data_IF_017336861629
#
_entry.id   IF_017336861629
#
_cell.length_a   1.000
_cell.length_b   1.000
_cell.length_c   1.000
_cell.angle_alpha   90.00
_cell.angle_beta   90.00
_cell.angle_gamma   90.00
#
_symmetry.space_group_name_H-M   'P 1'
#
loop_
_entity.id
_entity.type
_entity.pdbx_description
1 polymer ?
#
# COMPACT_ATOMS: atom_id res chain seq x y z
N UNK A 1 63.88 47.05 16.00
CA UNK A 1 62.22 47.85 16.91
C UNK A 1 61.67 46.75 17.88
N UNK A 2 62.57 46.89 19.44
CA UNK A 2 62.02 46.63 20.72
C UNK A 2 61.64 47.53 21.36
N UNK A 3 60.61 48.11 22.54
CA UNK A 3 60.50 47.04 23.48
C UNK A 3 59.29 47.12 24.25
N UNK A 4 58.24 45.85 24.45
CA UNK A 4 59.10 45.44 25.88
C UNK A 4 58.14 46.62 27.24
N UNK A 5 57.52 45.85 27.86
CA UNK A 5 57.52 46.27 29.38
C UNK A 5 57.16 47.14 30.45
N UNK A 6 56.28 47.33 31.19
CA UNK A 6 55.75 47.49 32.90
C UNK A 6 56.30 48.82 33.43
N UNK A 7 55.33 48.97 34.40
CA UNK A 7 55.40 50.32 34.32
C UNK A 7 54.14 50.23 36.40
N UNK A 8 54.00 49.56 37.02
CA UNK A 8 53.27 49.67 38.61
C UNK A 8 53.97 51.03 39.26
N UNK A 9 53.20 51.50 40.06
CA UNK A 9 53.44 51.45 41.60
C UNK A 9 52.14 51.49 42.58
N UNK A 10 52.10 50.73 43.58
CA UNK A 10 51.49 50.94 45.26
C UNK A 10 51.21 51.94 45.68
N UNK A 11 50.48 52.73 46.15
CA UNK A 11 50.37 52.91 47.89
C UNK A 11 48.93 53.27 48.27
N UNK A 12 48.52 52.29 49.53
CA UNK A 12 48.92 52.39 50.55
C UNK A 12 47.35 53.01 51.50
N UNK A 13 46.41 51.77 52.05
CA UNK A 13 46.20 51.86 53.48
C UNK A 13 45.63 52.92 53.38
N UNK A 14 44.06 52.48 54.28
CA UNK A 14 43.65 52.60 56.14
C UNK A 14 42.63 51.85 56.30
N UNK A 15 42.38 51.33 57.35
CA UNK A 15 41.24 51.03 57.63
C UNK A 15 41.24 51.86 58.51
N UNK A 16 40.32 51.78 59.67
CA UNK A 16 39.70 51.43 60.82
C UNK A 16 38.55 51.57 61.48
N UNK A 17 38.04 50.49 62.24
CA UNK A 17 37.62 50.18 63.20
C UNK A 17 36.16 50.02 63.34
N UNK A 18 35.69 49.01 64.03
CA UNK A 18 34.24 48.56 64.24
C UNK A 18 33.26 49.53 64.78
N UNK A 19 32.39 49.92 65.13
CA UNK A 19 31.12 49.82 66.46
C UNK A 19 30.33 48.94 65.64
N UNK A 20 30.21 48.47 67.17
CA UNK A 20 29.03 47.45 67.16
C UNK A 20 27.52 48.35 67.67
N UNK A 21 26.18 48.43 67.22
CA UNK A 21 25.42 48.71 67.75
C UNK A 21 23.96 48.05 67.30
N UNK A 22 23.11 46.91 67.88
CA UNK A 22 22.16 45.70 67.44
C UNK A 22 21.09 46.69 67.72
N UNK A 23 19.89 46.53 65.94
CA UNK A 23 18.78 46.83 66.18
C UNK A 23 18.55 46.05 64.91
N UNK A 24 17.85 44.87 65.65
CA UNK A 24 16.75 44.45 64.41
C UNK A 24 15.28 45.47 63.84
N UNK A 25 15.45 45.04 62.57
CA UNK A 25 14.60 46.15 61.39
C UNK A 25 14.25 44.88 60.25
N UNK A 26 12.99 44.68 60.40
CA UNK A 26 11.93 43.38 58.93
C UNK A 26 13.06 44.14 57.53
N UNK A 27 13.31 43.05 57.10
CA UNK A 27 13.69 43.59 55.28
C UNK A 27 13.18 42.65 54.70
N UNK A 28 12.24 43.40 54.02
CA UNK A 28 11.07 42.45 52.86
C UNK A 28 12.42 41.55 51.78
N UNK A 29 12.43 40.29 51.93
CA UNK A 29 13.08 39.75 50.85
C UNK A 29 12.60 39.72 49.35
N UNK A 30 13.05 40.62 48.58
CA UNK A 30 13.33 40.47 47.23
C UNK A 30 13.64 39.17 46.70
N UNK A 31 12.73 38.54 46.48
CA UNK A 31 13.22 36.84 45.77
C UNK A 31 13.22 37.79 43.90
N UNK A 32 14.60 37.74 43.63
CA UNK A 32 14.75 37.58 42.09
C UNK A 32 14.62 36.21 41.51
N UNK A 33 13.32 35.91 41.12
CA UNK A 33 13.07 34.77 39.99
C UNK A 33 13.73 34.87 39.04
N UNK A 34 14.64 33.99 38.90
CA UNK A 34 15.36 33.48 37.98
C UNK A 34 14.38 32.78 37.27
N UNK A 35 14.37 33.01 36.22
CA UNK A 35 13.19 32.57 35.02
C UNK A 35 14.15 31.47 34.13
N UNK A 36 14.87 30.13 34.92
CA UNK A 36 14.62 29.13 34.10
C UNK A 36 13.80 28.59 32.82
N UNK A 37 13.95 28.97 32.28
CA UNK A 37 13.23 28.48 30.92
C UNK A 37 13.47 27.12 30.73
N UNK A 38 12.64 25.90 31.46
CA UNK A 38 12.94 24.74 31.39
C UNK A 38 12.69 24.48 29.94
N UNK A 39 13.41 24.27 29.11
CA UNK A 39 13.80 23.31 27.63
C UNK A 39 12.98 22.27 28.00
N UNK A 40 11.27 22.10 27.30
CA UNK A 40 10.81 21.06 27.20
C UNK A 40 11.44 19.84 26.61
N UNK A 41 11.75 18.67 27.02
CA UNK A 41 12.18 17.49 26.46
C UNK A 41 11.61 17.81 24.86
N UNK A 42 12.34 17.41 23.52
CA UNK A 42 12.28 17.41 22.83
C UNK A 42 11.29 16.17 22.63
N UNK A 43 9.95 16.49 22.63
CA UNK A 43 9.26 15.08 22.42
C UNK A 43 9.87 14.23 20.83
N UNK A 44 10.47 13.10 21.19
CA UNK A 44 10.82 12.19 20.42
C UNK A 44 9.34 12.04 19.61
N UNK A 45 9.29 12.14 18.17
CA UNK A 45 8.09 11.44 17.62
C UNK A 45 8.21 9.82 17.65
N UNK A 46 6.88 9.35 17.77
CA UNK A 46 6.88 8.22 18.13
C UNK A 46 6.86 7.78 16.58
N UNK A 47 7.26 6.53 16.44
CA UNK A 47 7.30 5.42 15.81
C UNK A 47 5.86 5.23 14.70
N UNK A 48 5.69 5.18 13.61
CA UNK A 48 4.45 5.06 12.86
C UNK A 48 4.31 3.92 13.33
N UNK A 49 3.98 3.31 14.22
CA UNK A 49 3.80 1.69 14.29
C UNK A 49 2.27 1.31 13.61
N UNK A 50 1.84 0.83 12.98
CA UNK A 50 0.27 0.36 12.32
C UNK A 50 0.14 -1.17 12.58
N UNK A 51 -1.06 -0.99 13.25
CA UNK A 51 -1.35 -2.54 13.58
C UNK A 51 -0.85 -3.09 13.11
N UNK A 52 -0.70 -4.66 13.55
CA UNK A 52 -0.21 -5.43 13.32
C UNK A 52 0.69 -6.04 12.47
N UNK A 53 1.69 -4.70 12.52
CA UNK A 53 3.35 -4.88 11.80
C UNK A 53 2.70 -4.36 10.10
N UNK A 54 1.63 -4.22 9.65
CA UNK A 54 1.46 -3.24 8.57
C UNK A 54 1.92 -2.60 8.21
N UNK A 55 2.71 -2.18 6.86
CA UNK A 55 3.59 -1.60 6.34
C UNK A 55 2.82 -0.78 5.17
N UNK A 56 3.08 0.81 5.48
CA UNK A 56 3.05 1.29 4.70
C UNK A 56 4.53 2.04 3.63
N UNK A 57 4.46 1.86 2.52
CA UNK A 57 5.97 1.73 1.85
C UNK A 57 5.75 2.83 1.04
N UNK A 58 6.67 3.90 0.46
CA UNK A 58 6.72 4.50 -0.43
C UNK A 58 7.83 4.81 -1.32
N UNK A 59 7.83 4.76 -2.89
CA UNK A 59 9.20 5.34 -3.04
C UNK A 59 9.35 6.66 -3.22
N UNK A 60 10.78 7.25 -3.16
CA UNK A 60 11.09 8.61 -3.45
C UNK A 60 11.91 8.62 -4.65
N UNK A 61 11.82 9.04 -5.98
CA UNK A 61 12.54 9.01 -6.74
C UNK A 61 13.87 10.59 -6.85
N UNK A 62 15.20 9.81 -7.18
CA UNK A 62 16.28 10.79 -7.09
C UNK A 62 15.96 12.18 -7.94
N UNK A 63 15.30 12.15 -8.54
CA UNK A 63 14.81 12.90 -9.89
C UNK A 63 13.57 13.83 -9.32
N UNK A 64 12.35 13.45 -9.43
CA UNK A 64 11.32 14.00 -8.47
C UNK A 64 11.03 14.24 -7.31
N UNK A 65 10.33 15.39 -6.46
CA UNK A 65 9.95 15.51 -5.01
C UNK A 65 10.78 16.40 -4.34
N UNK A 66 10.20 16.60 -3.06
CA UNK A 66 10.85 17.52 -2.14
C UNK A 66 10.61 16.62 -0.81
N UNK A 67 11.44 16.23 -0.39
CA UNK A 67 11.36 15.49 0.77
C UNK A 67 11.11 16.48 2.43
N UNK A 68 11.40 17.54 2.13
CA UNK A 68 10.38 18.11 3.18
C UNK A 68 8.69 18.30 3.08
N UNK A 69 8.28 17.75 1.95
CA UNK A 69 6.53 18.06 1.55
C UNK A 69 6.09 15.95 2.18
N UNK A 70 7.33 15.28 2.37
CA UNK A 70 7.06 13.94 2.64
C UNK A 70 5.74 14.18 3.97
N UNK A 71 4.63 13.18 3.86
CA UNK A 71 4.24 12.72 5.20
C UNK A 71 4.83 11.57 5.78
N UNK A 72 5.90 11.76 6.49
CA UNK A 72 6.52 11.14 6.89
C UNK A 72 6.30 9.88 8.30
N UNK A 73 4.96 10.64 9.29
CA UNK A 73 4.05 10.61 10.14
C UNK A 73 3.30 9.03 9.56
N UNK A 74 3.06 8.98 8.46
CA UNK A 74 2.21 7.98 7.85
C UNK A 74 2.98 6.90 7.00
N UNK A 75 4.05 7.17 6.66
CA UNK A 75 5.05 5.78 6.30
C UNK A 75 5.87 5.09 7.29
N UNK A 76 5.92 4.35 7.16
CA UNK A 76 6.68 3.14 7.90
C UNK A 76 8.06 3.22 7.18
N UNK A 77 8.34 2.68 6.13
CA UNK A 77 9.39 3.04 5.03
C UNK A 77 9.66 3.49 3.45
N UNK A 78 10.71 3.98 3.45
CA UNK A 78 10.82 4.91 2.09
C UNK A 78 11.70 4.04 1.77
N UNK A 79 11.68 3.92 -0.19
CA UNK A 79 12.73 3.43 -0.88
C UNK A 79 13.07 4.33 -1.50
N UNK A 80 14.20 4.74 -1.59
CA UNK A 80 14.90 5.96 -2.66
C UNK A 80 15.58 4.85 -3.46
N UNK A 81 14.71 5.62 -4.55
CA UNK A 81 15.10 4.88 -6.11
C UNK A 81 16.01 6.28 -7.23
N UNK A 82 16.90 5.72 -7.61
CA UNK A 82 17.33 4.52 -8.04
C UNK A 82 19.43 4.88 -7.39
N UNK A 83 19.56 3.02 -6.91
CA UNK A 83 20.81 3.58 -7.43
C UNK A 83 21.19 2.35 -8.37
N UNK A 84 22.01 2.29 -9.70
CA UNK A 84 22.00 0.96 -10.42
C UNK A 84 23.65 0.41 -10.20
N UNK A 85 23.40 -0.97 -10.79
CA UNK A 85 24.67 -1.65 -10.81
C UNK A 85 25.46 -1.42 -11.78
N UNK A 86 26.57 -1.88 -11.94
CA UNK A 86 27.47 -1.76 -13.18
C UNK A 86 27.63 -4.02 -13.27
N UNK A 87 28.06 -4.24 -14.54
CA UNK A 87 28.03 -6.03 -14.58
C UNK A 87 29.40 -6.31 -13.63
N UNK A 88 30.26 -5.92 -13.44
CA UNK A 88 31.32 -6.15 -12.42
C UNK A 88 30.80 -6.42 -11.01
N UNK A 89 29.57 -5.62 -10.65
CA UNK A 89 28.96 -5.64 -9.01
C UNK A 89 29.76 -4.38 -8.51
N UNK A 90 30.20 -3.59 -8.81
CA UNK A 90 30.32 -1.85 -9.00
C UNK A 90 28.71 -1.49 -9.12
N UNK A 91 28.69 -0.31 -8.09
CA UNK A 91 27.73 0.67 -8.42
C UNK A 91 27.87 1.62 -9.18
N UNK A 92 27.09 2.64 -10.02
CA UNK A 92 26.91 3.56 -10.13
C UNK A 92 26.95 4.58 -9.43
N UNK A 93 27.21 6.05 -10.11
CA UNK A 93 27.43 7.20 -9.32
C UNK A 93 25.78 7.56 -8.63
N UNK A 94 25.63 6.94 -7.49
CA UNK A 94 23.98 7.85 -6.79
C UNK A 94 23.91 9.06 -7.05
N UNK A 95 22.94 9.44 -7.50
CA UNK A 95 21.76 10.42 -8.05
C UNK A 95 21.61 11.27 -6.97
N UNK A 96 21.72 12.51 -6.60
CA UNK A 96 21.21 13.16 -5.84
C UNK A 96 21.34 12.95 -4.36
N UNK A 97 23.16 12.23 -4.02
CA UNK A 97 23.51 12.27 -3.01
C UNK A 97 23.20 12.92 -1.66
N UNK A 98 22.58 14.65 -1.77
CA UNK A 98 22.44 15.54 -0.88
C UNK A 98 20.74 15.09 -0.21
N UNK A 99 19.80 14.87 -1.48
CA UNK A 99 18.69 14.34 -0.92
C UNK A 99 18.54 13.37 -0.56
N UNK A 100 18.97 12.31 -0.88
CA UNK A 100 19.07 11.22 -0.06
C UNK A 100 19.44 11.26 1.36
N UNK A 101 20.57 12.16 1.89
CA UNK A 101 21.36 12.52 3.00
C UNK A 101 20.26 13.07 3.75
N UNK A 102 19.34 14.34 3.42
CA UNK A 102 17.97 14.81 3.69
C UNK A 102 16.84 13.83 4.16
N UNK A 103 16.43 13.47 3.15
CA UNK A 103 15.69 12.12 3.41
C UNK A 103 15.49 11.35 4.82
N UNK A 104 16.88 10.47 4.74
CA UNK A 104 17.29 9.91 5.78
C UNK A 104 16.95 10.29 7.02
N UNK A 105 17.58 11.84 7.44
CA UNK A 105 17.62 12.49 8.20
C UNK A 105 16.31 12.42 8.69
N UNK A 106 15.55 13.28 8.06
CA UNK A 106 13.86 13.75 7.95
C UNK A 106 13.36 12.23 8.30
N UNK A 107 12.96 11.42 8.03
CA UNK A 107 12.71 9.77 8.17
C UNK A 107 12.90 9.26 9.38
N UNK A 108 14.27 9.33 10.01
CA UNK A 108 14.74 9.08 10.97
C UNK A 108 14.18 9.64 11.79
N UNK A 109 14.09 10.94 12.16
CA UNK A 109 13.69 12.23 12.86
C UNK A 109 12.03 11.55 13.53
N UNK A 110 11.38 11.26 12.12
CA UNK A 110 9.87 10.83 12.21
C UNK A 110 10.07 9.38 12.49
N UNK A 111 10.59 8.78 12.51
CA UNK A 111 11.04 6.98 12.90
C UNK A 111 10.64 6.50 11.89
N UNK A 112 10.79 6.96 10.54
CA UNK A 112 10.44 6.17 9.47
C UNK A 112 11.74 5.53 8.94
N UNK A 113 12.00 4.22 8.08
CA UNK A 113 13.17 3.69 7.89
C UNK A 113 13.17 3.98 5.99
N UNK A 114 14.28 3.92 5.91
CA UNK A 114 14.92 4.04 4.62
C UNK A 114 15.61 3.28 3.94
N UNK A 115 15.54 2.60 2.72
CA UNK A 115 15.88 1.61 2.23
C UNK A 115 16.84 2.28 0.84
N UNK A 116 17.70 1.77 0.34
CA UNK A 116 18.44 1.99 -1.38
C UNK A 116 17.19 1.20 -2.16
N UNK A 117 16.81 1.71 -2.89
CA UNK A 117 16.02 0.82 -4.23
C UNK A 117 17.44 0.73 -5.34
N UNK A 118 17.64 -0.55 -5.95
CA UNK A 118 18.72 -0.98 -6.82
C UNK A 118 17.78 -1.40 -8.04
N UNK A 119 18.40 -0.57 -9.20
CA UNK A 119 18.00 -1.12 -10.40
C UNK A 119 16.73 -0.12 -10.90
N UNK A 120 15.12 -0.23 -10.90
CA UNK A 120 14.29 0.09 -11.33
C UNK A 120 14.00 -0.36 -13.31
N UNK A 121 13.09 -0.21 -13.94
CA UNK A 121 12.59 -0.58 -15.09
C UNK A 121 14.23 -0.05 -16.17
N UNK A 122 14.65 0.83 -15.61
CA UNK A 122 16.06 1.19 -17.00
C UNK A 122 15.77 0.89 -18.44
N UNK A 123 14.52 1.58 -19.25
CA UNK A 123 14.00 1.15 -20.67
C UNK A 123 14.36 -0.19 -20.92
N UNK A 124 13.70 -1.37 -20.01
CA UNK A 124 13.66 -2.60 -19.84
C UNK A 124 15.31 -3.33 -19.79
N UNK A 125 16.22 -2.40 -19.57
CA UNK A 125 18.12 -2.68 -19.47
C UNK A 125 18.34 -3.70 -18.39
N UNK A 126 18.24 -4.81 -18.15
CA UNK A 126 18.98 -5.36 -16.92
C UNK A 126 20.19 -6.22 -17.59
N UNK A 127 20.84 -6.10 -18.40
CA UNK A 127 22.08 -6.88 -18.61
C UNK A 127 22.95 -6.62 -17.55
N UNK A 128 23.09 -5.10 -16.81
CA UNK A 128 23.94 -5.44 -15.66
C UNK A 128 23.81 -6.52 -14.49
N UNK A 129 22.33 -6.06 -14.21
CA UNK A 129 22.27 -7.59 -12.90
C UNK A 129 22.32 -9.14 -13.78
N UNK A 130 22.25 -9.23 -15.12
CA UNK A 130 22.29 -10.81 -15.61
C UNK A 130 23.91 -11.01 -15.33
N UNK A 131 24.31 -10.20 -15.89
CA UNK A 131 26.11 -10.25 -15.98
C UNK A 131 26.71 -9.94 -14.46
N UNK A 132 26.17 -9.37 -13.37
CA UNK A 132 26.55 -8.98 -12.32
C UNK A 132 26.16 -10.76 -11.21
N UNK A 133 24.76 -10.98 -11.71
CA UNK A 133 24.17 -12.52 -10.87
C UNK A 133 24.54 -13.36 -11.36
N UNK A 134 25.20 -13.25 -12.48
CA UNK A 134 26.04 -14.67 -13.43
C UNK A 134 27.45 -15.10 -12.84
N UNK A 135 27.89 -14.01 -11.93
CA UNK A 135 29.31 -14.24 -11.39
C UNK A 135 29.72 -14.10 -9.85
N UNK A 136 30.30 -15.13 -9.60
CA UNK A 136 30.27 -15.37 -7.59
C UNK A 136 31.54 -14.03 -7.12
N UNK A 137 31.92 -13.64 -8.28
CA UNK A 137 32.36 -12.65 -7.47
C UNK A 137 32.21 -11.18 -7.62
N UNK A 138 31.77 -10.91 -9.02
CA UNK A 138 30.87 -10.02 -9.20
C UNK A 138 29.63 -9.59 -7.60
N UNK A 139 28.66 -10.68 -7.94
CA UNK A 139 28.06 -10.59 -6.54
C UNK A 139 28.49 -10.44 -5.22
N UNK A 140 29.70 -10.70 -5.09
CA UNK A 140 30.73 -10.58 -3.63
C UNK A 140 30.75 -8.88 -3.72
N UNK A 141 31.18 -8.41 -4.99
CA UNK A 141 31.51 -7.00 -5.22
C UNK A 141 30.36 -6.17 -4.93
N UNK A 142 29.26 -6.67 -5.47
CA UNK A 142 28.49 -5.56 -5.22
C UNK A 142 27.45 -5.70 -3.92
N UNK A 143 27.53 -7.09 -3.67
CA UNK A 143 26.92 -7.03 -1.78
C UNK A 143 27.92 -6.10 -0.53
N UNK A 144 29.01 -6.35 -1.39
CA UNK A 144 30.10 -5.21 -0.07
C UNK A 144 29.80 -3.59 -0.67
N UNK A 145 29.85 -3.87 -2.11
CA UNK A 145 28.88 -1.77 -2.29
C UNK A 145 27.99 -1.82 -2.08
N UNK A 146 26.40 -2.62 -1.79
CA UNK A 146 25.68 -1.99 -0.83
C UNK A 146 25.56 -2.14 0.44
N UNK A 147 26.42 -2.72 1.05
CA UNK A 147 26.75 -2.43 2.37
C UNK A 147 27.28 -1.56 2.48
N UNK A 148 28.62 -1.21 2.07
CA UNK A 148 29.33 -0.06 1.89
C UNK A 148 28.13 1.77 2.18
N UNK A 149 27.49 1.55 0.76
CA UNK A 149 26.31 2.29 0.65
C UNK A 149 25.94 2.61 1.58
N UNK A 150 24.85 1.24 2.56
CA UNK A 150 24.26 1.35 3.61
C UNK A 150 24.88 1.93 4.89
N UNK A 151 25.73 1.71 4.61
CA UNK A 151 26.68 2.23 5.91
C UNK A 151 26.97 3.75 5.70
N UNK A 152 27.45 4.08 4.40
CA UNK A 152 27.78 5.68 3.99
C UNK A 152 26.42 6.58 4.85
N UNK A 153 25.24 6.35 4.03
CA UNK A 153 23.88 6.92 4.04
C UNK A 153 23.15 6.81 5.34
N UNK A 154 23.96 5.66 6.34
CA UNK A 154 23.08 5.18 7.82
C UNK A 154 21.39 4.61 7.13
N UNK A 155 21.38 3.53 6.06
CA UNK A 155 19.91 3.24 5.78
C UNK A 155 19.96 2.29 6.70
N UNK A 156 18.30 1.82 6.38
CA UNK A 156 17.83 0.85 7.03
C UNK A 156 17.76 -0.13 6.32
N UNK A 157 18.19 -0.53 5.27
CA UNK A 157 18.29 -1.67 3.90
C UNK A 157 18.45 -1.28 2.56
N UNK A 158 18.24 -2.64 2.18
CA UNK A 158 18.04 -2.39 0.35
C UNK A 158 16.79 -3.18 0.54
N UNK A 159 16.44 -2.68 -1.16
CA UNK A 159 15.61 -3.02 -2.01
C UNK A 159 16.00 -3.49 -3.60
N UNK A 160 15.81 -4.99 -3.76
CA UNK A 160 16.31 -4.98 -4.86
C UNK A 160 15.10 -5.36 -5.73
N UNK A 161 14.86 -4.12 -6.86
CA UNK A 161 14.55 -3.63 -7.94
C UNK A 161 14.64 -4.08 -9.15
N UNK A 162 14.96 -5.48 -9.73
CA UNK A 162 15.06 -6.20 -10.63
C UNK A 162 13.94 -6.55 -11.79
N UNK A 163 13.98 -5.96 -12.75
CA UNK A 163 12.87 -5.71 -13.69
C UNK A 163 13.36 -6.42 -14.75
N UNK A 164 13.48 -7.79 -15.66
CA UNK A 164 12.97 -8.93 -14.59
C UNK A 164 14.32 -9.75 -14.67
N UNK A 165 14.84 -11.12 -13.18
CA UNK A 165 15.15 -11.96 -13.77
C UNK A 165 14.12 -12.84 -14.44
N UNK A 166 14.77 -13.60 -15.37
CA UNK A 166 13.60 -14.39 -16.40
C UNK A 166 13.92 -15.59 -15.78
N UNK A 167 12.70 -16.77 -16.20
CA UNK A 167 13.03 -18.18 -15.28
C UNK A 167 13.89 -19.06 -15.78
N UNK A 168 14.76 -20.17 -15.33
CA UNK A 168 15.86 -20.70 -15.81
C UNK A 168 17.19 -20.04 -15.20
N UNK A 169 18.24 -19.88 -15.93
CA UNK A 169 19.74 -18.99 -15.30
C UNK A 169 19.39 -18.23 -14.48
N UNK A 170 19.24 -17.12 -14.96
CA UNK A 170 18.56 -15.73 -14.54
C UNK A 170 17.95 -15.63 -13.19
N UNK A 171 16.70 -16.25 -12.54
CA UNK A 171 16.08 -16.83 -11.71
C UNK A 171 17.41 -17.67 -10.41
N UNK A 172 17.78 -18.35 -11.42
CA UNK A 172 18.56 -19.29 -10.62
C UNK A 172 19.88 -18.37 -9.78
N UNK A 173 20.70 -17.68 -10.85
CA UNK A 173 21.39 -16.43 -10.33
C UNK A 173 20.64 -15.03 -9.42
N UNK A 174 19.83 -14.55 -9.67
CA UNK A 174 18.92 -13.85 -9.00
C UNK A 174 18.80 -14.50 -7.86
N UNK A 175 18.44 -15.88 -7.17
CA UNK A 175 18.23 -16.23 -6.05
C UNK A 175 19.89 -16.75 -4.90
N UNK A 176 20.79 -16.55 -6.12
CA UNK A 176 21.85 -16.55 -5.32
C UNK A 176 22.46 -15.82 -4.86
N UNK A 177 22.04 -14.14 -5.68
CA UNK A 177 22.17 -13.26 -5.23
C UNK A 177 21.64 -12.81 -3.73
N UNK A 178 20.40 -13.05 -4.25
CA UNK A 178 19.51 -12.54 -3.40
C UNK A 178 19.52 -13.42 -1.94
N UNK A 179 20.33 -14.56 -1.66
CA UNK A 179 21.14 -15.22 -0.51
C UNK A 179 22.03 -14.53 -0.06
N UNK A 180 23.34 -14.32 -0.55
CA UNK A 180 24.28 -13.72 -0.28
C UNK A 180 23.97 -11.86 0.20
N UNK A 181 22.80 -11.56 -0.27
CA UNK A 181 22.32 -10.22 0.23
C UNK A 181 21.91 -10.34 1.53
N UNK A 182 20.52 -11.08 1.53
CA UNK A 182 19.93 -11.40 2.55
C UNK A 182 20.85 -11.82 3.82
N UNK A 183 22.00 -12.33 3.79
CA UNK A 183 22.92 -13.12 5.07
C UNK A 183 23.40 -11.71 5.22
N UNK A 184 24.20 -10.94 4.30
CA UNK A 184 24.49 -9.72 4.38
C UNK A 184 23.70 -8.77 5.25
N UNK A 185 22.73 -8.27 4.91
CA UNK A 185 22.04 -7.15 5.39
C UNK A 185 21.25 -7.75 6.66
N UNK A 186 20.82 -8.78 7.24
CA UNK A 186 19.93 -9.57 8.32
C UNK A 186 21.47 -9.82 9.11
N UNK A 187 22.79 -10.11 8.93
CA UNK A 187 23.30 -10.01 10.14
C UNK A 187 24.13 -8.49 10.30
N UNK A 188 23.43 -7.45 10.04
CA UNK A 188 23.98 -6.34 10.21
C UNK A 188 22.50 -5.70 10.61
N UNK A 189 21.66 -6.38 10.92
CA UNK A 189 19.99 -6.06 11.58
C UNK A 189 19.64 -4.79 10.26
N UNK A 190 19.76 -5.00 8.88
CA UNK A 190 19.57 -4.50 7.96
C UNK A 190 18.12 -5.21 7.06
N UNK A 191 17.20 -4.49 6.61
CA UNK A 191 16.10 -4.86 6.06
C UNK A 191 17.06 -5.41 4.55
N UNK A 192 16.65 -6.54 3.98
CA UNK A 192 16.36 -6.78 2.73
C UNK A 192 14.87 -6.99 2.04
N UNK A 193 14.40 -5.98 1.06
CA UNK A 193 12.60 -6.70 0.52
C UNK A 193 13.70 -6.36 -1.21
N UNK A 194 12.00 -6.70 -2.13
CA UNK A 194 12.05 -6.68 -3.30
C UNK A 194 11.03 -6.15 -3.89
N UNK A 195 11.31 -5.51 -5.26
CA UNK A 195 10.02 -4.60 -6.18
C UNK A 195 9.94 -6.12 -6.78
N UNK A 196 9.14 -6.28 -7.62
CA UNK A 196 8.66 -8.02 -8.08
C UNK A 196 7.03 -7.26 -9.30
N UNK A 197 7.07 -8.19 -10.44
CA UNK A 197 6.14 -8.34 -11.04
C UNK A 197 5.00 -8.72 -10.51
N UNK A 198 3.56 -8.31 -11.24
CA UNK A 198 2.27 -8.27 -10.79
C UNK A 198 1.88 -10.21 -10.70
N UNK A 199 2.25 -10.67 -11.54
CA UNK A 199 1.97 -11.88 -12.19
C UNK A 199 2.34 -12.51 -13.24
N UNK A 200 2.22 -13.58 -13.85
CA UNK A 200 2.25 -14.27 -15.17
C UNK A 200 3.93 -14.98 -15.05
N UNK A 201 4.23 -15.41 -16.31
CA UNK A 201 5.63 -16.53 -16.40
C UNK A 201 6.56 -15.78 -16.03
N UNK A 202 7.27 -14.68 -16.24
CA UNK A 202 8.02 -13.34 -15.42
C UNK A 202 8.55 -13.73 -13.85
N UNK A 203 7.33 -13.74 -13.62
CA UNK A 203 7.16 -13.89 -11.97
C UNK A 203 7.82 -15.22 -11.68
N UNK A 204 8.25 -16.43 -12.54
CA UNK A 204 8.78 -17.45 -11.87
C UNK A 204 10.69 -17.51 -11.87
N UNK A 205 11.19 -16.32 -12.47
CA UNK A 205 12.56 -15.86 -12.37
C UNK A 205 12.67 -15.57 -10.85
N UNK A 206 11.68 -15.00 -10.26
CA UNK A 206 11.74 -14.75 -8.73
C UNK A 206 11.42 -16.47 -7.83
N UNK A 207 11.83 -16.97 -7.48
CA UNK A 207 11.77 -18.41 -6.99
C UNK A 207 11.34 -18.73 -5.44
N UNK A 208 10.70 -19.31 -5.03
CA UNK A 208 10.06 -19.33 -3.73
C UNK A 208 11.28 -19.71 -2.72
N UNK A 209 12.46 -19.65 -2.98
CA UNK A 209 13.43 -19.43 -2.10
C UNK A 209 13.63 -18.07 -1.37
N UNK A 210 13.52 -17.52 -2.50
CA UNK A 210 13.74 -15.86 -2.19
C UNK A 210 12.88 -15.39 -1.26
N UNK A 211 11.58 -16.09 -0.93
CA UNK A 211 10.72 -15.90 0.03
C UNK A 211 10.91 -15.88 1.46
N UNK A 212 12.10 -16.77 1.94
CA UNK A 212 12.95 -16.65 2.58
C UNK A 212 14.33 -15.99 3.25
N UNK A 213 14.35 -14.86 2.18
CA UNK A 213 15.72 -13.65 1.90
C UNK A 213 15.08 -12.75 2.38
N UNK A 214 13.77 -12.63 1.93
CA UNK A 214 13.59 -11.21 1.44
C UNK A 214 12.79 -10.94 2.82
N UNK A 215 12.84 -9.78 3.71
CA UNK A 215 11.95 -9.35 4.56
C UNK A 215 10.13 -9.35 4.15
N UNK A 216 10.09 -8.28 3.02
CA UNK A 216 8.64 -9.01 1.79
C UNK A 216 9.26 -8.27 0.56
N UNK A 217 7.97 -8.71 -0.04
CA UNK A 217 8.06 -8.33 -1.40
C UNK A 217 6.99 -6.89 -2.19
N UNK A 218 7.13 -6.18 -2.12
CA UNK A 218 6.71 -4.67 -3.19
C UNK A 218 6.20 -5.35 -4.40
N UNK A 219 4.80 -5.89 -4.28
CA UNK A 219 4.53 -6.51 -5.76
C UNK A 219 3.55 -5.19 -6.58
N UNK A 220 4.53 -5.15 -7.95
CA UNK A 220 3.95 -3.95 -8.58
C UNK A 220 2.92 -3.78 -9.26
N UNK A 221 1.50 -3.89 -8.58
CA UNK A 221 0.37 -4.70 -9.35
C UNK A 221 -0.34 -3.29 -9.77
N UNK A 222 0.50 -2.75 -10.67
CA UNK A 222 0.13 -1.44 -11.44
C UNK A 222 0.73 -1.80 -12.91
N UNK A 223 0.11 -1.16 -13.84
CA UNK A 223 0.74 -0.88 -15.22
C UNK A 223 0.17 -2.52 -15.89
N UNK A 224 -1.02 -2.73 -15.35
CA UNK A 224 -1.58 -4.09 -16.05
C UNK A 224 -3.32 -3.72 -15.64
N UNK A 225 -3.48 -4.81 -15.58
CA UNK A 225 -5.09 -4.62 -15.04
C UNK A 225 -6.65 -4.13 -15.78
N UNK A 226 -6.60 -4.27 -17.05
CA UNK A 226 -7.12 -2.79 -17.62
C UNK A 226 -8.52 -2.73 -17.43
N UNK A 227 -8.96 -1.58 -17.10
CA UNK A 227 -7.86 -0.37 -16.91
C UNK A 227 -6.88 -0.28 -15.18
N UNK A 228 -5.59 0.43 -16.07
CA UNK A 228 -4.74 0.59 -15.42
C UNK A 228 -4.72 0.02 -14.22
N UNK A 229 -4.43 -0.68 -13.51
CA UNK A 229 -4.37 -1.41 -11.77
C UNK A 229 -5.85 -1.19 -11.19
N UNK A 230 -7.01 -1.73 -11.99
CA UNK A 230 -8.25 -2.00 -11.13
C UNK A 230 -8.00 -2.89 -10.00
N UNK A 231 -9.27 -2.85 -8.99
CA UNK A 231 -8.87 -3.31 -7.86
C UNK A 231 -9.08 -4.82 -7.78
N UNK A 232 -9.66 -5.41 -8.84
CA UNK A 232 -9.72 -6.72 -8.74
C UNK A 232 -8.27 -7.73 -9.80
N UNK A 233 -7.73 -6.96 -10.47
CA UNK A 233 -6.58 -7.40 -10.86
C UNK A 233 -4.96 -7.40 -9.63
N UNK A 234 -5.05 -6.09 -9.21
CA UNK A 234 -4.49 -5.88 -7.86
C UNK A 234 -4.35 -7.05 -6.67
N UNK A 235 -5.57 -7.19 -6.56
CA UNK A 235 -6.19 -8.31 -5.78
C UNK A 235 -5.66 -9.78 -5.95
N UNK A 236 -5.71 -9.95 -7.66
CA UNK A 236 -5.42 -11.29 -8.13
C UNK A 236 -3.82 -11.32 -8.36
N UNK A 237 -3.34 -10.22 -8.20
CA UNK A 237 -1.72 -10.36 -8.38
C UNK A 237 -0.98 -10.39 -7.20
N UNK A 238 -1.72 -10.13 -5.97
CA UNK A 238 -1.28 -10.40 -4.29
C UNK A 238 -1.68 -12.00 -4.14
N UNK A 239 -2.78 -12.49 -4.92
CA UNK A 239 -3.08 -13.76 -4.28
C UNK A 239 -2.72 -14.31 -5.29
N UNK A 240 -1.63 -14.62 -6.19
CA UNK A 240 -0.91 -15.06 -6.81
C UNK A 240 0.53 -15.26 -6.29
N UNK A 241 1.04 -14.32 -5.69
CA UNK A 241 2.63 -14.39 -4.93
C UNK A 241 2.13 -15.31 -3.65
N UNK A 242 0.56 -15.18 -3.32
CA UNK A 242 0.51 -15.98 -2.17
C UNK A 242 0.51 -17.60 -2.12
N UNK A 243 -0.12 -17.59 -3.34
CA UNK A 243 -0.83 -18.75 -3.94
C UNK A 243 0.51 -19.89 -4.36
N UNK A 244 1.89 -19.02 -4.40
CA UNK A 244 3.40 -19.38 -4.96
C UNK A 244 4.16 -19.95 -3.92
N UNK A 245 3.64 -19.77 -2.54
CA UNK A 245 3.72 -19.93 -1.07
C UNK A 245 4.67 -18.57 -0.37
N UNK A 246 4.07 -17.76 -0.72
CA UNK A 246 4.39 -16.23 -0.08
C UNK A 246 3.64 -15.78 1.32
N UNK A 247 4.33 -15.75 2.30
CA UNK A 247 3.20 -15.48 3.64
C UNK A 247 2.76 -14.42 3.13
N UNK A 248 1.58 -14.19 4.14
CA UNK A 248 0.33 -12.80 3.53
C UNK A 248 1.15 -12.00 4.44
N UNK A 249 1.81 -11.82 5.11
CA UNK A 249 2.55 -10.72 6.31
C UNK A 249 3.84 -9.79 5.52
N UNK A 250 4.24 -11.40 4.53
CA UNK A 250 5.19 -10.43 3.15
C UNK A 250 5.00 -9.88 2.32
N UNK A 251 3.31 -10.00 2.06
CA UNK A 251 2.90 -9.47 0.41
C UNK A 251 2.51 -7.93 0.91
N UNK A 252 3.55 -6.96 -0.24
CA UNK A 252 2.93 -5.90 -0.04
C UNK A 252 2.32 -5.48 -1.40
N UNK A 253 1.23 -4.53 -1.00
CA UNK A 253 0.19 -4.18 -2.52
C UNK A 253 0.48 -3.03 -3.32
N UNK A 254 1.41 -2.95 -3.69
CA UNK A 254 1.24 -1.49 -4.79
C UNK A 254 0.52 -1.41 -5.33
N UNK A 255 0.51 0.25 -5.23
CA UNK A 255 -0.45 1.17 -6.15
C UNK A 255 0.17 2.01 -6.55
N UNK A 256 -0.21 2.72 -8.06
CA UNK A 256 -0.16 4.02 -8.95
C UNK A 256 -0.31 5.12 -8.21
N UNK A 257 -0.05 6.43 -8.19
CA UNK A 257 0.12 7.66 -7.71
C UNK A 257 0.23 8.76 -9.50
N UNK A 258 -0.28 7.42 -10.41
CA UNK A 258 -0.21 8.20 -11.78
C UNK A 258 -1.15 7.78 -12.41
N UNK A 259 -1.32 8.18 -14.11
CA UNK A 259 -2.62 7.35 -14.92
C UNK A 259 -1.96 6.66 -15.97
N UNK A 260 -2.39 5.68 -17.04
CA UNK A 260 -2.13 5.35 -18.01
C UNK A 260 -3.34 5.82 -19.01
N UNK A 261 -3.30 6.40 -20.40
CA UNK A 261 -1.69 6.12 -20.87
C UNK A 261 -1.17 6.85 -20.65
N UNK A 262 -1.09 8.08 -20.60
CA UNK A 262 -0.09 9.67 -20.57
C UNK A 262 0.83 9.74 -19.29
N UNK A 263 0.81 8.62 -18.35
CA UNK A 263 1.40 9.46 -17.05
C UNK A 263 0.96 10.17 -16.75
N UNK A 264 -0.18 11.03 -16.32
CA UNK A 264 -0.43 12.03 -15.39
C UNK A 264 -0.38 11.96 -13.91
N UNK A 265 0.52 12.48 -12.96
CA UNK A 265 0.35 12.36 -11.72
C UNK A 265 -0.53 12.36 -11.40
N UNK A 266 -1.41 11.44 -10.03
CA UNK A 266 -2.43 11.73 -9.17
C UNK A 266 -2.85 13.52 -8.82
N UNK A 267 -1.72 13.79 -8.85
CA UNK A 267 -1.74 15.20 -8.07
C UNK A 267 -2.33 16.33 -9.50
N UNK A 268 -1.44 16.14 -10.56
CA UNK A 268 -1.97 16.79 -11.79
C UNK A 268 -3.51 16.68 -12.23
N UNK A 269 -4.36 15.56 -11.99
CA UNK A 269 -5.56 15.24 -11.89
C UNK A 269 -6.26 15.79 -11.22
N UNK A 270 -5.79 15.99 -9.71
CA UNK A 270 -6.83 16.23 -8.79
C UNK A 270 -6.43 18.04 -8.86
N UNK A 271 -5.30 18.40 -9.51
CA UNK A 271 -5.44 19.97 -9.60
C UNK A 271 -6.14 20.52 -10.76
N UNK A 272 -6.53 19.67 -11.93
CA UNK A 272 -7.59 19.88 -12.87
C UNK A 272 -8.54 19.83 -12.60
N UNK A 273 -9.45 19.01 -11.44
CA UNK A 273 -10.59 19.04 -10.93
C UNK A 273 -10.73 17.95 -9.61
N UNK A 274 -10.80 18.62 -8.19
CA UNK A 274 -10.66 17.95 -7.46
C UNK A 274 -11.53 16.64 -6.82
N UNK A 275 -12.55 16.69 -8.16
CA UNK A 275 -13.27 15.72 -7.86
C UNK A 275 -12.52 14.46 -8.10
N UNK A 276 -11.56 14.88 -9.43
CA UNK A 276 -10.74 13.66 -9.43
C UNK A 276 -10.61 12.54 -8.50
N UNK A 277 -10.12 13.18 -7.40
CA UNK A 277 -10.17 12.25 -5.63
C UNK A 277 -10.25 11.47 -5.59
N UNK A 278 -12.07 11.42 -6.14
CA UNK A 278 -12.84 10.08 -6.03
C UNK A 278 -12.97 9.77 -7.49
N UNK A 279 -12.08 9.27 -8.29
CA UNK A 279 -12.50 8.72 -9.53
C UNK A 279 -11.44 7.97 -9.77
N UNK A 280 -11.31 6.93 -10.78
CA UNK A 280 -10.46 5.93 -11.23
C UNK A 280 -10.27 5.99 -12.61
N UNK A 281 -11.20 7.15 -13.23
CA UNK A 281 -10.80 7.59 -14.47
C UNK A 281 -11.00 9.02 -14.80
N UNK A 282 -10.37 9.85 -15.41
CA UNK A 282 -11.23 11.26 -16.47
C UNK A 282 -10.42 11.42 -17.33
N UNK A 283 -11.14 12.22 -18.16
CA UNK A 283 -10.91 12.47 -19.72
C UNK A 283 -10.07 13.85 -19.48
N UNK A 284 -8.97 13.50 -19.87
CA UNK A 284 -7.92 14.43 -20.15
C UNK A 284 -7.48 15.44 -21.80
N UNK A 285 -8.31 15.83 -22.70
CA UNK A 285 -7.45 16.35 -24.03
C UNK A 285 -8.15 15.17 -24.72
N UNK A 286 -9.23 14.71 -24.39
CA UNK A 286 -10.17 13.95 -25.52
C UNK A 286 -9.77 12.47 -25.14
N UNK A 287 -8.44 12.51 -24.08
CA UNK A 287 -7.91 10.78 -24.00
C UNK A 287 -8.30 10.12 -22.37
N UNK A 288 -8.73 9.36 -22.35
CA UNK A 288 -9.94 8.56 -21.14
C UNK A 288 -8.22 8.50 -20.48
N UNK A 289 -7.86 9.01 -18.93
CA UNK A 289 -6.63 8.77 -18.63
C UNK A 289 -7.21 7.92 -16.87
N UNK A 290 -6.61 6.86 -16.92
CA UNK A 290 -7.25 5.63 -15.44
C UNK A 290 -6.29 5.56 -14.76
N UNK A 291 -6.12 5.97 -13.12
CA UNK A 291 -5.39 5.72 -11.96
C UNK A 291 -6.70 5.51 -11.18
N UNK A 292 -5.65 5.14 -9.61
CA UNK A 292 -6.70 4.94 -8.61
C UNK A 292 -6.87 6.07 -7.57
N UNK A 293 -8.04 6.73 -7.63
CA UNK A 293 -8.84 7.07 -6.59
C UNK A 293 -8.96 7.12 -5.28
N UNK A 294 -9.20 7.79 -4.46
CA UNK A 294 -8.98 7.56 -3.08
C UNK A 294 -10.09 6.47 -2.33
N UNK A 295 -11.05 6.03 -3.27
CA UNK A 295 -12.00 5.27 -2.34
C UNK A 295 -11.46 3.63 -2.82
N UNK A 296 -10.45 3.93 -4.12
CA UNK A 296 -10.26 2.75 -4.93
C UNK A 296 -8.80 2.21 -3.97
N UNK A 297 -8.06 3.18 -3.51
CA UNK A 297 -6.68 3.03 -2.39
C UNK A 297 -7.32 2.81 -1.41
N UNK A 298 -8.32 3.25 -0.46
CA UNK A 298 -9.18 3.23 0.70
C UNK A 298 -9.53 1.52 0.41
N UNK A 299 -9.92 0.76 -0.19
CA UNK A 299 -10.87 -0.32 -0.74
C UNK A 299 -9.20 -1.47 -0.85
N UNK A 300 -8.36 -1.15 -2.00
CA UNK A 300 -6.98 -2.16 -1.42
C UNK A 300 -6.31 -1.84 0.02
N UNK A 301 -6.39 -0.59 0.52
CA UNK A 301 -5.61 -1.22 1.83
C UNK A 301 -6.58 -1.35 3.21
N UNK A 302 -8.04 -1.42 2.89
CA UNK A 302 -8.99 -2.72 3.90
C UNK A 302 -8.54 -4.09 3.31
N UNK A 303 -8.72 -4.38 2.18
CA UNK A 303 -8.49 -5.77 1.88
C UNK A 303 -7.35 -5.86 1.93
N UNK A 304 -6.06 -5.30 2.14
CA UNK A 304 -4.58 -5.56 2.26
C UNK A 304 -4.34 -6.01 4.02
N UNK A 305 -5.16 -5.03 4.87
CA UNK A 305 -5.01 -4.86 6.07
C UNK A 305 -5.38 -6.31 6.22
N UNK A 306 -6.43 -7.18 6.03
CA UNK A 306 -7.14 -8.35 6.31
C UNK A 306 -6.15 -9.38 5.79
N UNK A 307 -5.34 -9.84 4.46
CA UNK A 307 -5.27 -10.21 4.10
C UNK A 307 -3.91 -10.14 3.11
N UNK A 308 -2.81 -8.91 3.44
CA UNK A 308 -1.59 -8.78 3.33
C UNK A 308 -0.84 -8.10 3.96
N UNK A 309 0.45 -7.85 4.09
CA UNK A 309 1.45 -7.20 4.87
C UNK A 309 1.61 -5.94 4.93
N UNK A 310 1.28 -5.04 3.76
CA UNK A 310 0.97 -3.79 3.22
C UNK A 310 0.81 -2.90 2.24
N UNK A 311 0.51 -1.80 2.20
CA UNK A 311 0.47 -1.00 1.28
C UNK A 311 1.83 -0.60 0.81
N UNK A 312 2.47 -0.46 -0.72
CA UNK A 312 3.43 -0.01 -1.29
C UNK A 312 2.83 1.05 -2.57
N UNK A 313 3.34 2.40 -2.90
CA UNK A 313 3.05 3.51 -3.93
C UNK A 313 4.33 3.66 -4.82
N UNK A 314 4.10 3.69 -5.60
CA UNK A 314 4.38 4.41 -7.04
C UNK A 314 4.06 5.72 -7.57
N UNK A 315 4.81 6.88 -7.30
CA UNK A 315 5.34 7.18 -6.23
C UNK A 315 5.16 8.57 -5.56
N UNK A 316 5.72 8.54 -4.43
CA UNK A 316 5.78 9.75 -3.27
C UNK A 316 5.22 11.29 -4.03
N UNK A 317 6.16 11.47 -5.17
CA UNK A 317 5.73 13.11 -5.63
C UNK A 317 4.68 12.93 -6.01
N UNK A 318 3.95 12.09 -6.64
CA UNK A 318 2.73 11.96 -7.58
C UNK A 318 1.68 12.20 -6.58
N UNK A 319 1.47 12.36 -5.64
CA UNK A 319 0.69 12.34 -4.52
C UNK A 319 0.19 13.41 -3.93
N UNK A 320 -1.17 13.97 -3.91
CA UNK A 320 -1.43 15.37 -2.90
C UNK A 320 -1.15 15.28 -2.09
N UNK A 321 -1.65 16.37 -0.94
CA UNK A 321 -1.55 16.68 0.33
C UNK A 321 -2.58 16.54 1.00
N UNK A 322 -3.08 16.64 2.28
CA UNK A 322 -4.12 16.72 2.90
C UNK A 322 -5.58 16.03 2.78
N UNK A 323 -6.61 16.24 2.90
CA UNK A 323 -7.81 15.51 2.21
C UNK A 323 -7.74 14.60 1.16
N UNK A 324 -7.16 14.78 0.07
CA UNK A 324 -7.04 14.37 -1.05
C UNK A 324 -6.34 13.15 -1.14
N UNK A 325 -4.98 13.01 0.11
CA UNK A 325 -3.83 12.64 -0.10
C UNK A 325 -4.01 10.85 -0.43
N UNK A 326 -3.80 10.24 -1.22
CA UNK A 326 -3.33 8.73 -1.20
C UNK A 326 -2.77 8.41 -0.32
N UNK A 327 -1.47 8.67 0.15
CA UNK A 327 -0.73 8.39 1.57
C UNK A 327 -1.75 8.50 3.03
N UNK A 328 -2.38 9.34 3.03
CA UNK A 328 -3.57 9.56 4.07
C UNK A 328 -4.76 9.07 3.72
N UNK A 329 -5.35 8.78 2.81
CA UNK A 329 -6.36 7.09 2.61
C UNK A 329 -5.54 5.79 3.29
N UNK A 330 -4.37 5.55 2.82
CA UNK A 330 -3.61 4.43 3.36
C UNK A 330 -3.36 4.71 4.88
N UNK A 331 -2.98 5.52 5.32
CA UNK A 331 -2.63 5.24 6.55
C UNK A 331 -4.04 5.82 7.50
N UNK A 332 -5.29 5.83 7.66
CA UNK A 332 -6.35 6.06 8.03
C UNK A 332 -7.15 4.88 7.97
N UNK A 333 -6.87 4.41 6.81
CA UNK A 333 -7.87 2.80 6.72
C UNK A 333 -6.74 2.01 7.62
N UNK A 334 -5.33 1.63 7.16
CA UNK A 334 -4.34 0.90 8.35
C UNK A 334 -4.63 1.68 9.74
N UNK A 335 -4.65 2.22 10.41
CA UNK A 335 -4.61 3.07 11.64
C UNK A 335 -6.82 2.90 12.23
N UNK A 336 -7.50 2.59 11.23
CA UNK A 336 -8.84 2.46 11.66
C UNK A 336 -9.74 3.63 11.73
N UNK A 337 -9.00 4.88 11.39
CA UNK A 337 -9.39 6.07 11.55
C UNK A 337 -10.72 6.46 10.92
N UNK A 338 -10.87 5.97 9.66
CA UNK A 338 -12.13 6.13 8.76
C UNK A 338 -13.18 4.91 9.16
N UNK A 339 -14.31 5.20 8.75
CA UNK A 339 -15.31 4.12 8.98
C UNK A 339 -14.79 3.13 8.04
N UNK A 340 -14.70 1.78 7.81
CA UNK A 340 -14.48 1.08 6.64
C UNK A 340 -15.35 1.57 5.04
N UNK A 341 -14.61 2.18 4.11
CA UNK A 341 -14.65 3.08 3.14
C UNK A 341 -15.51 2.07 2.54
N UNK A 342 -16.64 1.71 2.38
CA UNK A 342 -17.21 0.84 0.98
C UNK A 342 -16.18 1.06 -0.60
N UNK A 343 -16.11 0.27 -1.32
CA UNK A 343 -15.28 1.00 -2.12
C UNK A 343 -16.06 1.56 -3.28
N UNK A 344 -14.93 2.31 -3.99
CA UNK A 344 -15.59 3.65 -4.49
C UNK A 344 -16.78 3.43 -5.90
N UNK A 345 -17.53 4.00 -5.78
CA UNK A 345 -18.46 4.41 -6.94
C UNK A 345 -17.86 3.88 -7.77
N UNK A 346 -18.30 2.49 -8.06
CA UNK A 346 -17.97 1.95 -9.58
C UNK A 346 -18.83 1.01 -9.98
N UNK A 347 -19.89 0.55 -9.08
CA UNK A 347 -20.90 -0.79 -9.82
C UNK A 347 -21.74 0.07 -9.89
N UNK A 348 -22.52 -0.47 -11.07
CA UNK A 348 -23.60 -0.62 -11.47
C UNK A 348 -24.68 -0.52 -10.55
N UNK A 349 -25.80 0.22 -10.69
CA UNK A 349 -26.76 -0.26 -9.54
C UNK A 349 -28.20 0.03 -9.81
N UNK A 350 -28.97 -1.22 -9.94
CA UNK A 350 -29.98 -1.16 -10.24
C UNK A 350 -30.59 -3.13 -10.00
N UNK A 351 -31.64 -3.05 -10.91
CA UNK A 351 -31.76 -4.18 -10.68
C UNK A 351 -31.24 -5.20 -11.40
N UNK A 352 -31.34 -6.77 -11.01
CA UNK A 352 -30.95 -7.88 -11.32
C UNK A 352 -32.28 -8.66 -12.11
N UNK A 353 -32.28 -9.00 -12.91
CA UNK A 353 -33.69 -9.73 -13.33
C UNK A 353 -33.35 -10.83 -14.18
N UNK A 354 -34.23 -11.85 -13.56
CA UNK A 354 -33.89 -13.48 -14.20
C UNK A 354 -34.35 -13.23 -15.96
N UNK A 355 -33.61 -13.60 -17.00
CA UNK A 355 -34.66 -13.74 -17.98
C UNK A 355 -35.46 -15.19 -18.32
N UNK A 356 -35.14 -16.11 -17.41
CA UNK A 356 -36.32 -16.77 -17.64
C UNK A 356 -37.95 -16.65 -16.63
N UNK A 357 -37.80 -15.66 -15.61
CA UNK A 357 -38.70 -15.67 -15.15
C UNK A 357 -39.29 -14.09 -15.39
N UNK A 358 -38.58 -13.27 -15.97
CA UNK A 358 -38.76 -11.63 -15.91
C UNK A 358 -38.74 -10.93 -14.68
N UNK A 359 -38.54 -11.83 -13.18
CA UNK A 359 -38.66 -11.26 -11.41
C UNK A 359 -37.18 -10.90 -11.33
N UNK A 360 -37.22 -10.24 -10.84
CA UNK A 360 -36.12 -9.13 -9.79
C UNK A 360 -35.11 -10.63 -8.75
N UNK A 361 -33.94 -10.15 -8.56
CA UNK A 361 -33.51 -10.63 -7.71
C UNK A 361 -33.79 -9.90 -6.40
N UNK A 362 -34.13 -10.49 -5.02
CA UNK A 362 -35.03 -9.99 -3.65
C UNK A 362 -34.43 -10.29 -2.70
N UNK A 363 -34.21 -9.33 -1.73
CA UNK A 363 -34.34 -9.53 -0.22
C UNK A 363 -35.74 -9.63 0.46
N UNK A 364 -35.91 -11.16 0.79
CA UNK A 364 -37.09 -11.50 1.40
C UNK A 364 -37.62 -10.12 2.23
N UNK A 365 -38.72 -9.73 2.30
CA UNK A 365 -39.48 -8.74 3.37
C UNK A 365 -38.54 -7.53 3.84
N UNK A 366 -37.50 -7.13 2.51
CA UNK A 366 -37.14 -6.25 2.57
C UNK A 366 -35.63 -6.49 4.09
N UNK A 367 -35.63 -7.69 4.82
CA UNK A 367 -34.76 -7.55 5.90
C UNK A 367 -33.42 -7.40 5.66
N UNK A 368 -32.59 -6.86 6.44
CA UNK A 368 -31.62 -6.30 6.89
C UNK A 368 -30.88 -7.17 7.57
N UNK A 369 -30.92 -8.06 8.27
CA UNK A 369 -30.77 -9.33 9.26
C UNK A 369 -29.79 -10.47 8.41
N UNK A 370 -28.40 -10.62 9.09
CA UNK A 370 -27.72 -11.50 8.40
C UNK A 370 -28.59 -12.92 8.26
N UNK A 371 -28.39 -13.84 7.13
CA UNK A 371 -29.08 -14.77 6.56
C UNK A 371 -30.64 -14.50 6.09
N UNK A 372 -30.74 -13.14 5.66
CA UNK A 372 -31.85 -12.96 5.22
C UNK A 372 -32.18 -13.41 3.82
N UNK A 373 -32.96 -14.43 3.11
CA UNK A 373 -33.12 -14.94 2.08
C UNK A 373 -32.99 -13.53 0.68
N UNK A 374 -32.47 -14.45 0.45
CA UNK A 374 -32.30 -13.77 -1.80
C UNK A 374 -33.12 -14.75 -2.22
N UNK A 375 -34.25 -14.09 -2.84
CA UNK A 375 -35.49 -14.75 -3.69
C UNK A 375 -35.60 -13.82 -4.91
N UNK A 376 -36.34 -14.67 -6.00
CA UNK A 376 -36.97 -14.14 -6.88
C UNK A 376 -38.08 -13.08 -6.20
N UNK A 377 -38.49 -12.46 -6.68
CA UNK A 377 -40.01 -11.38 -6.41
C UNK A 377 -39.95 -10.99 -8.16
N UNK A 378 -41.22 -10.17 -7.61
CA UNK A 378 -42.52 -9.31 -9.00
C UNK A 378 -41.27 -8.04 -8.75
N UNK A 379 -40.88 -7.35 -10.11
CA UNK A 379 -40.03 -6.28 -9.89
C UNK A 379 -41.04 -5.37 -9.53
N UNK A 380 -40.89 -4.59 -8.19
CA UNK A 380 -41.43 -3.71 -7.28
C UNK A 380 -40.46 -2.46 -7.03
N UNK A 381 -39.43 -2.29 -7.55
CA UNK A 381 -39.06 -0.77 -7.33
C UNK A 381 -38.07 -0.39 -5.86
N UNK A 382 -38.45 -1.68 -4.91
CA UNK A 382 -38.25 -1.43 -3.59
C UNK A 382 -36.84 -1.64 -3.78
N UNK A 383 -35.95 -1.20 -2.63
CA UNK A 383 -34.77 -0.97 -2.18
C UNK A 383 -34.35 -2.33 -1.68
N UNK A 384 -34.90 -3.30 -1.60
CA UNK A 384 -35.25 -4.41 -1.54
C UNK A 384 -34.16 -5.38 -2.90
N UNK A 385 -34.94 -4.97 -3.98
CA UNK A 385 -34.25 -4.98 -5.46
C UNK A 385 -33.38 -4.37 -5.77
N UNK A 386 -32.64 -3.16 -5.66
CA UNK A 386 -31.72 -2.54 -5.83
C UNK A 386 -30.22 -3.20 -5.46
N UNK A 387 -29.97 -3.41 -6.41
CA UNK A 387 -28.54 -4.21 -6.16
C UNK A 387 -27.00 -3.56 -6.63
N UNK A 388 -26.17 -2.88 -6.30
CA UNK A 388 -24.95 -2.64 -6.41
C UNK A 388 -24.03 -3.78 -7.09
N UNK A 389 -23.74 -3.83 -8.45
CA UNK A 389 -22.72 -4.90 -9.00
C UNK A 389 -21.50 -4.13 -8.86
N UNK A 390 -20.28 -4.52 -7.67
CA UNK A 390 -19.33 -3.99 -7.38
C UNK A 390 -18.14 -4.52 -8.31
N UNK A 391 -17.50 -3.53 -8.05
CA UNK A 391 -16.18 -3.31 -9.30
C UNK A 391 -14.89 -4.29 -8.39
N UNK A 392 -15.29 -4.68 -7.33
CA UNK A 392 -14.83 -5.72 -6.31
C UNK A 392 -14.89 -7.65 -5.97
N UNK A 393 -16.02 -7.40 -7.33
CA UNK A 393 -16.58 -8.87 -7.23
C UNK A 393 -18.09 -9.06 -6.33
N UNK A 394 -17.83 -8.09 -5.64
CA UNK A 394 -19.74 -8.20 -4.65
C UNK A 394 -20.76 -7.71 -5.40
N UNK A 395 -21.81 -8.14 -4.99
CA UNK A 395 -22.98 -7.99 -5.34
C UNK A 395 -23.79 -7.31 -4.42
N UNK A 396 -24.51 -6.30 -3.78
CA UNK A 396 -24.78 -5.99 -2.58
C UNK A 396 -26.26 -5.31 -2.59
N UNK A 397 -27.08 -5.34 -1.88
CA UNK A 397 -28.52 -4.69 -1.23
C UNK A 397 -28.08 -4.19 0.22
N UNK A 398 -28.92 -3.68 0.17
CA UNK A 398 -29.46 -2.97 1.79
C UNK A 398 -27.93 -2.75 2.59
N UNK A 399 -26.75 -2.28 2.00
CA UNK A 399 -25.62 -2.66 2.57
C UNK A 399 -24.75 -3.76 3.20
N UNK A 400 -25.19 -5.30 2.41
CA UNK A 400 -24.87 -6.18 2.67
C UNK A 400 -24.44 -7.30 1.36
N UNK A 401 -23.71 -7.91 1.42
CA UNK A 401 -23.47 -8.78 0.52
C UNK A 401 -24.13 -9.78 0.15
N UNK A 402 -24.76 -9.88 -1.45
CA UNK A 402 -24.75 -11.77 -1.38
C UNK A 402 -23.91 -12.66 -1.53
N UNK A 403 -24.43 -13.39 -0.33
CA UNK A 403 -23.34 -14.61 0.24
C UNK A 403 -24.47 -16.04 0.20
N UNK A 404 -23.07 -16.69 -0.21
CA UNK A 404 -23.65 -18.34 -0.08
C UNK A 404 -23.39 -19.03 0.68
N UNK A 405 -24.31 -19.38 1.55
CA UNK A 405 -25.17 -19.84 3.04
C UNK A 405 -23.57 -20.86 3.33
N UNK A 406 -23.04 -20.23 4.54
CA UNK A 406 -21.63 -20.81 5.00
C UNK A 406 -20.71 -21.28 4.09
N UNK A 407 -20.63 -20.15 2.97
CA UNK A 407 -19.05 -20.98 1.98
C UNK A 407 -19.28 -21.94 1.63
N UNK A 408 -20.75 -23.06 0.99
CA UNK A 408 -20.85 -24.14 1.13
C UNK A 408 -20.32 -24.13 -0.71
N UNK A 409 -19.74 -24.68 -1.08
CA UNK A 409 -19.14 -25.17 -2.92
C UNK A 409 -20.44 -26.10 -3.55
N UNK A 410 -21.22 -27.20 -2.13
CA UNK A 410 -22.02 -27.58 -3.02
C UNK A 410 -23.51 -27.51 -3.81
N UNK A 411 -23.62 -27.94 -5.10
CA UNK A 411 -25.16 -27.53 -5.41
C UNK A 411 -26.24 -27.93 -4.86
N UNK A 412 -26.67 -26.93 -4.83
CA UNK A 412 -28.01 -26.63 -4.11
C UNK A 412 -28.06 -25.67 -3.12
N UNK A 413 -26.84 -25.36 -2.74
CA UNK A 413 -26.47 -24.13 -1.30
C UNK A 413 -27.08 -23.03 -1.60
N UNK A 414 -27.90 -22.55 -0.80
CA UNK A 414 -28.90 -21.58 -1.05
C UNK A 414 -28.08 -19.90 -0.56
N UNK A 415 -28.59 -18.76 -1.64
CA UNK A 415 -28.09 -17.60 -1.47
C UNK A 415 -28.38 -16.69 0.06
N UNK A 416 -28.01 -15.80 0.81
CA UNK A 416 -28.49 -15.11 1.86
C UNK A 416 -27.56 -13.96 1.56
N UNK A 417 -28.46 -12.58 2.19
CA UNK A 417 -27.82 -11.63 2.38
C UNK A 417 -26.94 -11.70 4.07
N UNK A 418 -25.61 -11.48 3.72
CA UNK A 418 -24.98 -11.15 4.95
C UNK A 418 -23.92 -10.28 4.80
N UNK A 419 -23.33 -9.62 5.78
CA UNK A 419 -22.29 -8.68 6.51
C UNK A 419 -21.38 -9.27 5.35
N UNK A 420 -20.67 -8.28 4.79
CA UNK A 420 -19.62 -8.25 3.62
C UNK A 420 -18.30 -8.40 4.53
N UNK A 421 -17.94 -9.38 4.78
CA UNK A 421 -16.55 -10.08 5.38
C UNK A 421 -15.27 -10.62 4.56
N UNK A 422 -15.39 -10.27 3.10
CA UNK A 422 -14.49 -10.49 2.24
C UNK A 422 -14.02 -11.85 1.64
N UNK A 423 -14.99 -12.87 1.92
CA UNK A 423 -14.79 -14.54 1.73
C UNK A 423 -15.22 -14.69 0.17
N UNK A 424 -14.61 -15.16 -0.06
CA UNK A 424 -14.98 -16.21 -1.64
C UNK A 424 -16.32 -16.06 -1.80
N UNK A 425 -17.09 -16.31 -1.08
CA UNK A 425 -18.65 -16.89 -0.71
C UNK A 425 -19.15 -15.91 -1.44
N UNK A 426 -19.02 -14.51 -1.04
CA UNK A 426 -19.29 -13.40 -1.25
C UNK A 426 -19.05 -12.51 -2.78
N UNK A 427 -18.09 -12.96 -4.06
CA UNK A 427 -17.64 -12.96 -4.96
C UNK A 427 -18.03 -13.56 -5.90
N UNK A 428 -18.87 -12.31 -7.03
CA UNK A 428 -19.77 -13.01 -7.90
C UNK A 428 -19.30 -12.27 -9.13
N UNK A 429 -18.73 -13.17 -10.33
CA UNK A 429 -18.07 -12.75 -11.85
C UNK A 429 -18.89 -12.86 -12.99
N UNK A 430 -19.67 -11.73 -13.35
CA UNK A 430 -20.50 -12.06 -14.39
C UNK A 430 -19.75 -12.77 -15.51
N UNK A 431 -20.66 -13.54 -16.31
CA UNK A 431 -19.97 -13.84 -17.58
C UNK A 431 -20.78 -13.54 -18.79
N UNK A 432 -20.04 -13.63 -20.32
CA UNK A 432 -20.17 -13.22 -21.54
C UNK A 432 -21.94 -13.62 -21.93
N UNK A 433 -22.33 -14.98 -21.43
CA UNK A 433 -23.73 -15.25 -21.57
C UNK A 433 -24.49 -15.34 -20.40
N UNK A 434 -24.39 -14.39 -19.71
CA UNK A 434 -25.05 -14.04 -18.45
C UNK A 434 -25.39 -14.36 -17.54
N UNK A 435 -24.30 -15.30 -17.08
CA UNK A 435 -24.14 -16.17 -15.42
C UNK A 435 -23.41 -15.30 -14.73
N UNK A 436 -24.04 -15.42 -13.53
CA UNK A 436 -22.98 -15.42 -12.30
C UNK A 436 -22.14 -15.86 -11.74
N UNK A 437 -21.16 -16.34 -12.09
CA UNK A 437 -19.87 -17.30 -11.33
C UNK A 437 -19.73 -17.15 -10.16
N UNK A 438 -19.70 -17.72 -9.46
CA UNK A 438 -18.77 -17.90 -7.96
C UNK A 438 -17.67 -18.46 -8.46
N UNK A 439 -16.18 -17.71 -8.24
CA UNK A 439 -15.21 -18.19 -8.49
C UNK A 439 -14.24 -19.18 -7.52
N UNK A 440 -15.10 -19.51 -5.85
CA UNK A 440 -14.69 -20.01 -4.88
C UNK A 440 -15.37 -21.45 -5.40
N UNK A 441 -16.49 -21.52 -5.57
CA UNK A 441 -17.45 -22.95 -5.86
C UNK A 441 -17.13 -22.89 -7.28
N UNK A 442 -16.66 -22.20 -7.96
CA UNK A 442 -17.01 -22.72 -9.69
C UNK A 442 -18.42 -23.09 -10.19
N UNK A 443 -19.24 -22.14 -9.51
CA UNK A 443 -20.25 -22.38 -9.72
C UNK A 443 -21.40 -20.87 -10.27
N UNK A 444 -23.11 -21.60 -10.63
CA UNK A 444 -23.33 -20.32 -10.61
C UNK A 444 -24.45 -19.99 -10.05
N UNK A 445 -25.21 -18.84 -10.02
CA UNK A 445 -26.50 -18.11 -9.85
C UNK A 445 -27.10 -19.14 -10.18
N UNK A 446 -28.12 -19.38 -9.30
CA UNK A 446 -29.10 -20.20 -10.08
C UNK A 446 -30.76 -20.06 -9.64
N UNK A 447 -31.99 -19.40 -10.29
CA UNK A 447 -33.08 -19.95 -9.65
C UNK A 447 -33.47 -21.51 -9.19
N UNK A 448 -33.66 -21.63 -7.93
CA UNK A 448 -33.90 -22.74 -7.48
C UNK A 448 -34.74 -23.70 -8.46
N UNK A 449 -34.71 -24.98 -8.81
CA UNK A 449 -35.62 -26.28 -9.31
C UNK A 449 -36.13 -25.48 -10.43
N UNK A 450 -35.78 -24.47 -11.61
CA UNK A 450 -36.15 -23.72 -12.75
C UNK A 450 -37.53 -22.85 -12.17
N UNK A 451 -37.55 -22.38 -10.87
CA UNK A 451 -38.56 -21.87 -10.37
C UNK A 451 -38.40 -20.15 -11.11
N UNK A 452 -39.77 -19.77 -11.55
CA UNK A 452 -40.06 -18.53 -11.74
C UNK A 452 -41.29 -17.60 -11.76
N UNK A 453 -41.46 -18.16 -9.98
CA UNK A 453 -42.61 -17.87 -8.57
C UNK A 453 -41.83 -16.75 -8.14
N UNK A 454 -42.74 -16.10 -7.16
CA UNK A 454 -42.04 -15.09 -6.47
C UNK A 454 -41.94 -16.16 -5.20
N UNK A 455 -41.56 -15.76 -4.26
CA UNK A 455 -40.57 -16.50 -3.42
C UNK A 455 -39.80 -17.65 -3.75
N UNK A 456 -39.15 -17.81 -5.21
CA UNK A 456 -38.14 -19.00 -5.65
C UNK A 456 -37.07 -18.30 -4.66
N UNK A 457 -36.14 -19.19 -4.13
CA UNK A 457 -34.97 -19.06 -3.38
C UNK A 457 -33.91 -19.16 -4.50
N UNK A 458 -32.81 -18.03 -4.53
CA UNK A 458 -31.90 -18.66 -5.40
C UNK A 458 -30.51 -19.26 -4.60
N UNK A 459 -29.58 -20.24 -5.25
CA UNK A 459 -29.35 -21.00 -4.79
C UNK A 459 -27.76 -21.24 -6.39
N UNK A 460 -26.57 -21.98 -5.86
CA UNK A 460 -25.33 -22.10 -6.50
C UNK A 460 -26.48 -23.52 -7.26
N UNK A 461 -25.70 -23.95 -8.53
CA UNK A 461 -25.60 -24.99 -8.79
C UNK A 461 -24.74 -25.08 -10.35
N UNK A 462 -24.26 -26.69 -10.86
CA UNK A 462 -22.91 -26.25 -11.80
C UNK A 462 -23.86 -25.19 -13.01
N UNK A 463 -22.47 -24.32 -13.51
CA UNK A 463 -22.92 -23.42 -14.61
C UNK A 463 -24.00 -23.95 -16.10
N UNK A 464 -24.70 -23.78 -16.01
CA UNK A 464 -25.54 -24.27 -17.65
C UNK A 464 -25.62 -23.19 -17.91
N UNK A 465 -26.12 -23.28 -19.38
CA UNK A 465 -26.88 -21.96 -20.32
C UNK A 465 -28.14 -22.08 -19.79
N UNK A 466 -28.91 -22.64 -19.19
CA UNK A 466 -30.23 -22.85 -18.51
C UNK A 466 -30.73 -21.77 -18.18
N UNK A 467 -31.89 -21.27 -18.82
CA UNK A 467 -32.95 -19.78 -18.32
C UNK A 467 -32.40 -19.66 -17.12
N UNK A 468 -32.81 -20.56 -16.32
CA UNK A 468 -32.71 -19.91 -14.22
C UNK A 468 -31.69 -19.58 -14.00
N UNK A 469 -30.83 -19.31 -15.11
CA UNK A 469 -28.50 -19.38 -14.56
C UNK A 469 -28.57 -18.10 -15.17
N UNK A 470 -29.67 -17.11 -15.97
CA UNK A 470 -28.94 -15.89 -17.18
C UNK A 470 -30.03 -15.13 -16.25
N UNK A 471 -28.59 -13.58 -16.29
CA UNK A 471 -29.15 -12.44 -15.19
C UNK A 471 -29.05 -11.61 -16.17
N UNK A 472 -29.52 -10.66 -16.42
CA UNK A 472 -29.10 -9.29 -16.61
C UNK A 472 -28.95 -8.36 -15.79
N UNK A 473 -28.05 -7.57 -15.95
CA UNK A 473 -27.29 -6.84 -14.49
C UNK A 473 -27.78 -5.33 -14.95
N UNK A 474 -27.88 -4.40 -13.68
CA UNK A 474 -27.86 -3.27 -14.22
C UNK A 474 -26.84 -2.55 -14.84
#
# INVERSE_FOLDING_TARGET
>A
MAPDTEGTPMSETSKPRRARWAAAGAALATAAAGIAVALAPATTAQAVVLPNGFKSVGYMPSWAGNVNTVQYGKLTHINYAFVLPNANGSLQALDNPSKLSSLVSLAHAANTKVSIAVGGWNDGNDSAFEALAGNATARTAFVNNLVNLVNQYNLDGVDMDWEYPDPGTSGNNYTLLMQQLSTAMHSRGKLLTAAVVSEGTTASGVQPAVFGYVDWLNIMAYDGGSPHANYTWSINAVNFWKGRGLPASKAVLGVPFYSRPTYYTYSQLVAMDPANANRDCTTVSGVQQCYNGLPTVRAKTAWAKANAGGMMNWELSQDTTGATSLVSAIYEVAVGTTPPSSPPPGGRTGRIVGQASGKCVDVAAASTANGAAIQLYTCNGTNAQTWTVGTDGTIRALGKCMDITSGSTANGALIQLWDCNGSGAQVWQPQSNGNLRNPQSAKCLDAKDLGTADGTRLQIWTCATSGNQIWTLP
#
